data_IF_516127002718
#
_entry.id   IF_516127002718
#
_cell.length_a   1.000
_cell.length_b   1.000
_cell.length_c   1.000
_cell.angle_alpha   90.00
_cell.angle_beta   90.00
_cell.angle_gamma   90.00
#
_symmetry.space_group_name_H-M   'P 1'
#
loop_
_entity.id
_entity.type
_entity.pdbx_description
1 polymer ?
#
# COMPACT_ATOMS: atom_id res chain seq x y z
N UNK A 1 8.55 -5.31 15.63
CA UNK A 1 7.84 -3.88 16.32
C UNK A 1 6.60 -4.34 16.68
N UNK A 2 5.51 -3.93 17.69
CA UNK A 2 4.47 -4.44 17.69
C UNK A 2 3.57 -3.39 17.71
N UNK A 3 3.74 -2.41 17.04
CA UNK A 3 3.44 -1.14 16.67
C UNK A 3 2.06 -0.87 16.03
N UNK A 4 0.51 -1.19 16.26
CA UNK A 4 -0.72 -1.23 15.80
C UNK A 4 -1.25 0.24 15.55
N UNK A 5 -1.15 0.81 14.74
CA UNK A 5 -2.54 1.85 14.69
C UNK A 5 -3.50 1.92 13.78
N UNK A 6 -4.48 2.18 14.72
CA UNK A 6 -5.56 1.89 13.85
C UNK A 6 -6.83 3.09 14.04
N UNK A 7 -7.67 3.88 13.31
CA UNK A 7 -8.75 4.42 13.57
C UNK A 7 -10.13 3.86 12.99
N UNK A 8 -11.27 4.73 13.57
CA UNK A 8 -12.36 4.59 12.71
C UNK A 8 -12.47 4.73 11.16
N UNK A 9 -13.20 4.28 10.70
CA UNK A 9 -13.36 4.65 9.25
C UNK A 9 -14.52 5.72 8.90
N UNK A 10 -14.65 6.27 10.08
CA UNK A 10 -16.01 7.02 10.05
C UNK A 10 -15.60 8.41 10.39
N UNK A 11 -13.89 8.73 11.12
CA UNK A 11 -13.10 10.22 11.47
C UNK A 11 -11.94 9.98 10.75
N UNK A 12 -11.28 11.41 11.10
CA UNK A 12 -10.05 11.27 10.67
C UNK A 12 -9.30 11.41 11.51
N UNK A 13 -8.05 11.37 11.51
CA UNK A 13 -6.72 11.30 12.48
C UNK A 13 -6.67 12.93 12.87
N UNK A 14 -6.40 12.82 14.14
CA UNK A 14 -5.46 14.22 13.90
C UNK A 14 -3.41 13.93 13.52
N UNK A 15 -3.81 15.43 13.05
CA UNK A 15 -2.28 15.66 12.99
C UNK A 15 -1.05 14.92 14.20
N UNK A 16 -1.70 15.45 15.28
CA UNK A 16 -0.82 15.21 16.90
C UNK A 16 -1.05 13.36 16.94
N UNK A 17 -2.33 12.63 16.66
CA UNK A 17 -1.83 11.17 16.70
C UNK A 17 -0.98 10.59 15.54
N UNK A 18 -1.07 11.16 14.33
CA UNK A 18 -0.26 10.68 13.24
C UNK A 18 0.83 10.50 13.83
N UNK A 19 1.37 11.85 14.05
CA UNK A 19 2.83 12.10 14.95
C UNK A 19 3.44 11.53 15.78
N UNK A 20 2.68 11.28 16.92
CA UNK A 20 2.85 10.26 18.11
C UNK A 20 2.89 8.79 17.47
N UNK A 21 2.14 8.89 16.71
CA UNK A 21 2.59 7.21 16.42
C UNK A 21 3.47 6.69 15.45
N UNK A 22 3.68 8.06 14.92
CA UNK A 22 5.10 7.88 13.63
C UNK A 22 6.32 7.85 13.95
N UNK A 23 6.25 8.29 15.65
CA UNK A 23 7.91 8.45 16.57
C UNK A 23 8.14 7.30 16.90
N UNK A 24 6.67 6.72 17.63
CA UNK A 24 7.17 5.39 17.97
C UNK A 24 7.29 4.58 16.90
N UNK A 25 6.64 4.52 15.81
CA UNK A 25 7.51 3.33 14.38
C UNK A 25 8.94 3.66 14.05
N UNK A 26 9.20 5.01 14.00
CA UNK A 26 10.51 5.69 13.37
C UNK A 26 11.56 5.15 14.88
N UNK A 27 11.13 5.75 16.34
CA UNK A 27 12.54 4.80 17.27
C UNK A 27 12.47 3.15 17.24
N UNK A 28 11.39 2.73 16.97
CA UNK A 28 11.49 0.65 17.03
C UNK A 28 12.32 0.66 15.85
N UNK A 29 11.66 1.45 14.59
CA UNK A 29 12.69 1.17 13.59
C UNK A 29 14.24 1.37 13.83
N UNK A 30 14.80 2.46 14.30
CA UNK A 30 16.00 3.07 14.18
C UNK A 30 16.52 2.12 15.54
N UNK A 31 15.79 1.47 16.48
CA UNK A 31 16.60 0.74 17.88
C UNK A 31 16.95 -0.66 16.85
N UNK A 32 16.45 -1.04 15.71
CA UNK A 32 16.20 -2.51 15.04
C UNK A 32 17.57 -2.47 14.00
N UNK A 33 17.87 -1.02 13.32
CA UNK A 33 18.85 -0.70 12.49
C UNK A 33 20.36 -1.54 12.26
N UNK A 34 20.85 -1.96 11.48
CA UNK A 34 20.22 -2.21 10.72
C UNK A 34 19.24 -3.32 10.29
N UNK A 35 18.34 -3.21 9.05
CA UNK A 35 17.37 -4.16 8.57
C UNK A 35 17.42 -4.14 7.07
N UNK A 36 17.55 -5.23 6.50
CA UNK A 36 17.48 -5.70 5.29
C UNK A 36 15.94 -5.11 4.07
N UNK A 37 14.81 -5.12 4.91
CA UNK A 37 13.91 -4.55 4.37
C UNK A 37 12.42 -4.56 4.87
N UNK A 38 11.79 -3.31 4.58
CA UNK A 38 10.52 -2.55 5.55
C UNK A 38 9.42 -3.16 4.82
N UNK A 39 8.40 -3.81 5.56
CA UNK A 39 7.31 -4.33 4.99
C UNK A 39 6.27 -3.24 6.17
N UNK A 40 5.25 -2.61 5.00
CA UNK A 40 4.20 -1.73 5.31
C UNK A 40 2.59 -2.45 5.57
N UNK A 41 2.52 -2.84 6.46
CA UNK A 41 0.77 -3.09 6.09
C UNK A 41 0.03 -1.70 6.60
N UNK A 42 -0.52 -1.56 5.32
CA UNK A 42 -1.63 -0.17 5.47
C UNK A 42 -3.12 -0.54 4.67
N UNK A 43 -3.68 0.79 5.04
CA UNK A 43 -5.30 0.76 4.11
C UNK A 43 -4.97 1.52 2.98
N UNK A 44 -4.23 2.62 2.51
CA UNK A 44 -4.42 3.18 1.53
C UNK A 44 -5.57 4.24 1.63
N UNK A 45 -6.40 4.81 2.58
CA UNK A 45 -7.46 5.71 2.60
C UNK A 45 -7.63 5.78 4.05
N UNK A 46 -6.60 6.62 4.29
CA UNK A 46 -6.05 6.91 5.60
C UNK A 46 -6.32 8.51 5.67
N UNK A 47 -7.52 9.24 6.41
CA UNK A 47 -7.58 10.56 6.77
C UNK A 47 -6.84 11.08 7.51
N UNK A 48 -5.81 12.04 7.41
CA UNK A 48 -5.18 12.75 8.64
C UNK A 48 -4.85 14.19 8.50
N UNK A 49 -5.72 15.05 9.57
CA UNK A 49 -5.85 16.43 9.06
C UNK A 49 -4.22 17.10 9.00
N UNK A 50 -4.62 17.99 7.93
CA UNK A 50 -3.07 18.74 7.52
C UNK A 50 -1.83 18.00 6.48
N UNK A 51 -2.62 15.81 6.81
CA UNK A 51 -1.34 15.37 6.12
C UNK A 51 -2.29 15.03 4.66
N UNK A 52 -1.75 15.46 3.47
CA UNK A 52 -2.61 15.25 2.86
C UNK A 52 -2.58 13.57 1.94
N UNK A 53 -1.82 13.05 2.07
CA UNK A 53 -0.74 11.77 2.09
C UNK A 53 -0.54 11.06 2.69
N UNK A 54 -1.21 10.32 3.60
CA UNK A 54 -0.90 9.91 5.47
C UNK A 54 -0.25 8.55 4.63
N UNK A 55 -0.54 7.68 3.85
CA UNK A 55 0.37 6.55 4.15
C UNK A 55 1.46 7.19 2.72
N UNK A 56 1.39 7.70 1.92
CA UNK A 56 3.22 8.37 1.75
C UNK A 56 4.23 8.49 2.19
N UNK A 57 3.78 9.56 3.18
CA UNK A 57 4.70 10.11 3.76
C UNK A 57 4.88 9.20 5.50
N UNK A 58 4.03 8.14 5.72
CA UNK A 58 5.13 6.82 6.55
C UNK A 58 5.95 6.32 5.62
N UNK A 59 5.87 6.06 3.90
CA UNK A 59 6.81 5.52 3.13
C UNK A 59 8.12 6.52 3.36
N UNK A 60 7.64 7.89 3.35
CA UNK A 60 8.67 8.86 3.31
C UNK A 60 9.66 9.25 4.37
N UNK A 61 9.03 8.71 5.58
CA UNK A 61 10.00 8.71 6.77
C UNK A 61 10.25 7.90 7.21
N UNK A 62 9.63 6.32 6.77
CA UNK A 62 10.50 5.13 6.78
C UNK A 62 11.78 5.16 5.89
N UNK A 63 11.48 5.62 5.02
CA UNK A 63 12.48 6.14 3.91
C UNK A 63 14.16 6.34 4.04
N UNK A 64 13.46 7.47 4.63
CA UNK A 64 14.19 8.79 5.69
C UNK A 64 15.47 7.86 6.55
N UNK A 65 14.83 7.04 7.01
CA UNK A 65 15.57 6.17 8.62
C UNK A 65 16.34 5.55 7.91
N UNK A 66 15.90 4.18 6.52
CA UNK A 66 16.68 3.06 6.30
C UNK A 66 17.29 3.11 5.45
N UNK A 67 17.22 4.39 4.31
CA UNK A 67 18.27 5.01 2.61
C UNK A 67 17.47 4.24 2.21
N UNK A 68 18.38 4.50 0.73
CA UNK A 68 17.78 4.18 -0.42
C UNK A 68 17.69 2.62 -1.03
N UNK A 69 18.65 2.11 -0.21
CA UNK A 69 19.10 0.30 -0.26
C UNK A 69 18.47 -0.07 -0.28
N UNK A 70 17.68 -0.37 1.27
CA UNK A 70 16.78 -1.36 2.01
C UNK A 70 15.13 -1.10 1.06
N UNK A 71 14.69 -2.05 0.81
CA UNK A 71 13.81 -2.05 0.22
C UNK A 71 11.98 -2.07 1.38
N UNK A 72 11.78 -1.37 0.43
CA UNK A 72 10.06 -0.76 1.29
C UNK A 72 9.22 -1.20 0.02
N UNK A 73 8.28 -2.42 0.88
CA UNK A 73 7.27 -2.55 0.13
C UNK A 73 5.81 -2.76 1.38
N UNK A 74 4.85 -2.30 0.41
CA UNK A 74 3.35 -1.77 1.13
C UNK A 74 2.42 -2.96 0.51
N UNK A 75 1.49 -3.66 1.45
CA UNK A 75 0.12 -3.68 0.94
C UNK A 75 -0.89 -3.15 1.26
N UNK A 76 -2.46 -3.12 0.54
CA UNK A 76 -3.20 -2.00 0.44
C UNK A 76 -4.54 -2.92 0.52
N UNK A 77 -5.53 -2.33 0.92
CA UNK A 77 -7.16 -2.64 0.77
C UNK A 77 -7.37 -2.05 -0.79
N UNK A 78 -8.20 -2.78 -1.36
CA UNK A 78 -8.25 -1.68 -2.83
C UNK A 78 -9.30 -0.22 -2.65
N UNK A 79 -9.75 -0.34 -1.91
CA UNK A 79 -10.89 0.76 -1.16
C UNK A 79 -10.01 2.37 -1.18
N UNK A 80 -8.28 1.74 -1.13
CA UNK A 80 -7.41 2.74 -0.58
C UNK A 80 -7.18 4.06 -2.28
N UNK A 81 -7.12 5.00 -1.50
CA UNK A 81 -6.96 6.52 -2.85
C UNK A 81 -5.20 6.40 -3.13
N UNK A 82 -4.33 5.91 -3.13
CA UNK A 82 -3.37 6.00 -3.40
C UNK A 82 -3.11 5.94 -4.72
N UNK A 83 -2.17 6.47 -4.73
CA UNK A 83 -1.11 7.40 -6.32
C UNK A 83 0.06 6.79 -6.11
N UNK A 84 0.68 7.78 -7.12
CA UNK A 84 2.59 7.64 -7.65
C UNK A 84 3.28 7.90 -6.33
N UNK A 85 2.37 9.01 -5.76
CA UNK A 85 3.24 9.68 -4.36
C UNK A 85 4.00 8.40 -3.18
N UNK A 86 3.32 7.60 -3.34
CA UNK A 86 3.59 6.18 -2.22
C UNK A 86 5.00 5.42 -2.94
N UNK A 87 4.30 5.77 -4.23
CA UNK A 87 5.49 4.34 -4.81
C UNK A 87 6.95 5.77 -5.03
N UNK A 88 7.16 6.76 -5.05
CA UNK A 88 8.07 7.50 -5.11
C UNK A 88 8.96 6.97 -3.66
N UNK A 89 8.68 6.67 -2.81
CA UNK A 89 9.51 6.36 -1.42
C UNK A 89 9.70 4.60 -1.12
N UNK A 90 8.21 3.85 -1.92
CA UNK A 90 8.49 2.40 -1.85
C UNK A 90 8.88 1.67 -2.69
N UNK A 91 8.81 0.48 -3.36
CA UNK A 91 9.57 -0.39 -4.12
C UNK A 91 8.47 -1.13 -4.78
N UNK A 92 7.13 -0.74 -3.96
CA UNK A 92 6.03 -1.80 -4.40
C UNK A 92 5.13 -1.88 -3.48
N UNK A 93 3.65 -1.74 -4.13
CA UNK A 93 2.15 -1.77 -3.66
C UNK A 93 1.79 -2.84 -4.17
N UNK A 94 0.70 -3.40 -3.48
CA UNK A 94 0.21 -4.96 -3.58
C UNK A 94 -0.87 -4.76 -2.74
N UNK A 95 -1.91 -4.82 -3.32
CA UNK A 95 -3.79 -4.64 -3.48
C UNK A 95 -4.78 -5.74 -3.11
N UNK A 96 -5.47 -5.95 -2.40
CA UNK A 96 -6.29 -6.95 -2.60
C UNK A 96 -7.25 -6.71 -3.76
N UNK A 97 -7.31 -7.81 -4.15
CA UNK A 97 -7.83 -7.85 -5.35
C UNK A 97 -9.92 -8.50 -5.25
N UNK A 98 -10.05 -8.36 -4.14
CA UNK A 98 -11.37 -9.00 -3.36
C UNK A 98 -12.27 -8.46 -2.73
N UNK A 99 -13.73 -8.20 -3.25
CA UNK A 99 -14.18 -7.28 -2.04
C UNK A 99 -15.48 -8.35 -2.08
N UNK A 100 -15.48 -8.85 -0.86
CA UNK A 100 -14.79 -9.09 0.59
C UNK A 100 -13.88 -9.51 0.13
N UNK A 101 -12.69 -8.70 1.42
CA UNK A 101 -11.05 -9.53 1.53
C UNK A 101 -10.72 -10.45 1.36
N UNK A 102 -10.99 -12.02 1.30
CA UNK A 102 -10.71 -12.98 1.47
C UNK A 102 -9.12 -13.46 0.52
N UNK A 103 -8.80 -12.24 0.12
CA UNK A 103 -7.63 -12.55 -0.59
C UNK A 103 -6.16 -12.10 -0.02
N UNK A 104 -6.25 -11.29 1.10
CA UNK A 104 -5.06 -10.45 1.94
C UNK A 104 -3.77 -11.23 2.21
N UNK A 105 -4.13 -12.59 2.75
CA UNK A 105 -3.02 -13.27 2.95
C UNK A 105 -2.17 -13.62 1.48
N UNK A 106 -2.79 -13.26 0.54
CA UNK A 106 -1.96 -14.20 -0.75
C UNK A 106 -1.65 -13.08 -1.27
N UNK A 107 -1.92 -11.70 -1.10
CA UNK A 107 -1.59 -10.48 -1.22
C UNK A 107 -0.09 -10.17 -0.49
N UNK A 108 -0.05 -10.88 1.00
CA UNK A 108 0.72 -10.79 1.83
C UNK A 108 2.21 -11.21 1.28
N UNK A 109 1.64 -12.55 1.08
CA UNK A 109 2.37 -13.37 0.26
C UNK A 109 3.42 -13.03 -0.95
N UNK A 110 2.66 -12.31 -1.90
CA UNK A 110 3.09 -11.90 -2.94
C UNK A 110 4.09 -10.69 -3.03
N UNK A 111 3.73 -9.62 -1.99
CA UNK A 111 4.55 -8.57 -1.37
C UNK A 111 6.20 -9.67 -0.70
N UNK A 112 5.78 -10.39 0.07
CA UNK A 112 6.75 -10.97 0.74
C UNK A 112 7.81 -11.69 -0.25
N UNK A 113 7.69 -12.42 -1.44
CA UNK A 113 8.52 -12.97 -2.29
C UNK A 113 8.92 -11.65 -3.50
N UNK A 114 8.04 -11.14 -4.02
CA UNK A 114 8.85 -9.91 -4.44
C UNK A 114 9.53 -9.08 -3.47
N UNK A 115 9.84 -8.72 -2.07
CA UNK A 115 10.86 -8.04 -1.86
C UNK A 115 11.59 -8.93 -1.32
N UNK A 116 11.71 -10.27 -0.91
CA UNK A 116 12.86 -11.12 -1.28
C UNK A 116 13.75 -10.95 -2.19
N UNK A 117 13.17 -11.26 -3.19
CA UNK A 117 13.65 -11.27 -4.55
C UNK A 117 14.40 -9.95 -4.91
N UNK A 118 13.84 -8.87 -4.57
CA UNK A 118 14.68 -7.67 -4.30
C UNK A 118 16.36 -7.83 -3.28
N UNK A 119 15.80 -8.06 -2.44
CA UNK A 119 16.81 -8.39 -1.39
C UNK A 119 17.98 -9.27 -1.84
N UNK A 120 17.63 -10.04 -2.72
CA UNK A 120 18.65 -10.78 -3.13
C UNK A 120 19.31 -10.42 -4.60
N UNK A 121 19.08 -9.57 -5.03
CA UNK A 121 19.67 -8.77 -6.20
C UNK A 121 18.91 -9.28 -7.20
N UNK A 122 17.97 -10.37 -7.35
CA UNK A 122 17.24 -11.22 -8.50
C UNK A 122 16.61 -10.18 -9.21
N UNK A 123 15.54 -8.79 -8.62
CA UNK A 123 14.74 -8.41 -9.24
C UNK A 123 15.15 -7.03 -9.06
N UNK A 124 14.92 -6.05 -9.95
CA UNK A 124 14.95 -5.03 -10.03
C UNK A 124 13.68 -4.22 -10.93
N UNK A 125 12.52 -3.46 -9.28
CA UNK A 125 11.30 -3.27 -9.83
C UNK A 125 11.47 -2.01 -10.81
N UNK A 126 10.24 -1.72 -11.69
CA UNK A 126 9.99 -0.97 -12.81
C UNK A 126 8.93 -0.26 -11.98
N UNK A 127 8.25 0.80 -11.81
CA UNK A 127 7.04 1.00 -10.98
C UNK A 127 6.19 1.64 -12.08
N UNK A 128 5.12 1.99 -12.23
CA UNK A 128 4.27 2.86 -13.24
C UNK A 128 3.09 2.77 -12.20
N UNK A 129 2.22 4.01 -12.18
CA UNK A 129 1.25 4.47 -11.72
C UNK A 129 0.51 5.36 -12.36
N UNK A 130 -0.73 4.96 -12.52
CA UNK A 130 -2.38 6.36 -13.25
C UNK A 130 -3.11 5.92 -12.44
N UNK A 131 -4.02 7.34 -12.07
CA UNK A 131 -5.07 7.79 -11.71
C UNK A 131 -6.25 7.98 -12.67
N UNK A 132 -6.50 7.27 -12.85
CA UNK A 132 -8.03 7.90 -13.96
C UNK A 132 -8.74 8.91 -13.29
N UNK A 133 -9.51 9.62 -14.02
CA UNK A 133 -10.76 10.83 -12.84
C UNK A 133 -12.21 10.00 -12.56
N UNK A 134 -11.96 9.04 -12.30
CA UNK A 134 -12.89 8.22 -11.31
C UNK A 134 -13.46 8.02 -10.47
N UNK A 135 -14.97 8.26 -9.31
CA UNK A 135 -14.80 7.99 -8.06
C UNK A 135 -16.20 7.48 -8.33
N UNK A 136 -15.85 6.26 -7.33
CA UNK A 136 -16.98 5.41 -7.47
C UNK A 136 -17.49 4.87 -5.66
N UNK A 137 -18.52 5.04 -5.99
CA UNK A 137 -19.47 4.65 -4.34
C UNK A 137 -18.42 3.38 -3.79
N UNK A 138 -18.18 3.11 -2.68
CA UNK A 138 -17.84 1.38 -1.98
C UNK A 138 -18.81 0.29 -2.26
N UNK A 139 -19.90 0.43 -2.15
CA UNK A 139 -20.97 -0.53 -1.97
C UNK A 139 -21.15 -1.07 -3.89
N UNK A 140 -20.45 -0.10 -4.83
CA UNK A 140 -20.38 -0.73 -6.06
C UNK A 140 -19.12 -0.99 -6.63
N UNK A 141 -18.05 -1.20 -5.62
CA UNK A 141 -16.89 -1.52 -5.52
C UNK A 141 -16.92 -3.26 -5.84
N UNK A 142 -18.09 -3.86 -5.37
CA UNK A 142 -17.59 -5.41 -5.21
C UNK A 142 -17.31 -6.16 -6.79
N UNK A 143 -16.61 -7.30 -6.16
CA UNK A 143 -15.31 -7.62 -7.25
C UNK A 143 -16.13 -9.08 -7.83
N UNK A 144 -17.33 -9.39 -7.74
CA UNK A 144 -17.78 -10.94 -7.57
C UNK A 144 -19.22 -10.33 -9.08
N UNK A 145 -19.01 -9.03 -9.47
CA UNK A 145 -19.56 -8.51 -10.46
C UNK A 145 -19.28 -7.49 -11.35
N UNK A 146 -19.71 -7.65 -12.82
CA UNK A 146 -19.19 -6.26 -13.50
C UNK A 146 -19.53 -5.37 -13.22
N UNK A 147 -18.51 -3.46 -13.42
CA UNK A 147 -17.38 -3.86 -14.43
C UNK A 147 -16.73 -4.00 -13.10
N UNK A 148 -16.59 -4.21 -11.88
CA UNK A 148 -15.41 -4.24 -11.08
C UNK A 148 -14.57 -6.26 -11.52
N UNK A 149 -15.44 -6.69 -11.73
CA UNK A 149 -14.95 -8.08 -11.91
C UNK A 149 -14.20 -8.33 -13.27
N UNK A 150 -14.37 -7.45 -14.22
CA UNK A 150 -13.72 -7.59 -15.42
C UNK A 150 -12.38 -6.65 -15.22
N UNK A 151 -12.24 -5.63 -14.87
CA UNK A 151 -11.45 -4.52 -14.39
C UNK A 151 -10.35 -5.86 -13.73
N UNK A 152 -10.88 -6.57 -12.42
CA UNK A 152 -9.80 -7.47 -11.85
C UNK A 152 -9.70 -8.18 -12.83
N UNK A 153 -10.19 -9.10 -13.30
CA UNK A 153 -9.55 -10.05 -14.23
C UNK A 153 -9.12 -10.10 -15.62
N UNK A 154 -8.92 -8.28 -16.01
CA UNK A 154 -8.09 -7.95 -16.85
C UNK A 154 -6.65 -7.74 -16.21
N UNK A 155 -6.97 -7.39 -14.92
CA UNK A 155 -5.13 -7.24 -13.90
C UNK A 155 -4.59 -7.99 -13.73
N UNK A 156 -5.80 -9.79 -13.30
CA UNK A 156 -4.55 -11.07 -13.56
C UNK A 156 -4.25 -11.47 -14.80
N UNK A 157 -5.34 -11.30 -15.90
CA UNK A 157 -4.54 -11.71 -17.48
C UNK A 157 -3.36 -10.83 -17.67
N UNK A 158 -2.80 -9.62 -16.98
CA UNK A 158 -1.42 -9.45 -17.85
C UNK A 158 -0.83 -9.70 -16.79
N UNK A 159 -0.99 -10.25 -15.71
CA UNK A 159 0.07 -10.57 -14.38
C UNK A 159 0.13 -12.28 -14.98
N UNK A 160 -0.23 -12.83 -15.37
CA UNK A 160 -0.35 -14.11 -15.99
C UNK A 160 0.33 -14.36 -17.52
N UNK A 161 0.42 -13.07 -18.16
CA UNK A 161 1.04 -12.55 -19.61
C UNK A 161 2.74 -12.25 -19.68
N UNK A 162 2.88 -11.34 -18.35
CA UNK A 162 4.06 -10.79 -18.35
C UNK A 162 4.60 -11.04 -17.24
N UNK A 163 5.40 -12.38 -17.17
CA UNK A 163 6.53 -13.14 -15.90
C UNK A 163 6.77 -11.60 -14.85
N UNK A 164 6.59 -11.83 -13.66
CA UNK A 164 7.09 -10.71 -12.68
C UNK A 164 6.55 -9.39 -12.70
N UNK A 165 5.13 -9.42 -13.21
CA UNK A 165 4.61 -8.48 -13.17
C UNK A 165 3.32 -8.23 -12.43
N UNK A 166 3.20 -6.83 -11.68
CA UNK A 166 2.35 -7.41 -10.24
C UNK A 166 1.03 -5.64 -10.62
N UNK A 167 -0.21 -6.15 -10.98
CA UNK A 167 -0.92 -5.23 -11.35
C UNK A 167 -1.61 -4.56 -10.06
N UNK A 168 -1.67 -3.56 -9.63
CA UNK A 168 -2.43 -3.22 -7.95
C UNK A 168 -3.77 -2.26 -8.71
N UNK A 169 -5.32 -2.55 -8.57
CA UNK A 169 -6.06 -1.56 -8.80
C UNK A 169 -6.97 -1.16 -7.40
N UNK A 170 -6.11 0.15 -7.40
CA UNK A 170 -7.56 0.45 -6.20
C UNK A 170 -8.89 1.70 -6.92
N UNK A 171 -9.79 1.20 -6.07
CA UNK A 171 -11.15 1.59 -6.40
C UNK A 171 -11.67 3.14 -5.87
N UNK A 172 -10.45 3.27 -4.84
CA UNK A 172 -10.84 4.58 -3.63
C UNK A 172 -11.75 4.61 -2.73
N UNK A 173 -11.84 5.09 -1.94
CA UNK A 173 -12.49 5.57 -0.91
C UNK A 173 -13.27 6.79 -0.82
N UNK A 174 -14.15 7.22 -1.33
CA UNK A 174 -14.79 9.14 -1.61
C UNK A 174 -14.48 9.83 -0.34
N UNK A 175 -15.25 9.12 0.85
CA UNK A 175 -14.85 10.17 2.02
C UNK A 175 -13.55 10.42 2.88
N UNK A 176 -12.68 10.17 2.07
CA UNK A 176 -11.54 10.16 3.03
C UNK A 176 -10.40 11.15 2.29
N UNK A 177 -11.40 10.79 0.70
CA UNK A 177 -10.15 11.53 -0.37
C UNK A 177 -10.25 13.61 -0.56
#
# INVERSE_FOLDING_TARGET
>A
PDTVFGGSSRSWNSRASFEHFMEMILEDLRAQMPVDGVYLALHGAMATREIARPEAEIARRVREVVGDQVPIVGTFDLHGNEDAEFLRWADGAFVTKRFPHYDAYVQGQRAARYMRSIMRGEYRPAKASRKPPVITATVLQWTGASPSMDIMERARRWEARVPDAFVSVLYGYPWSD
#
